data_IF_728059734149
#
_entry.id   IF_728059734149
#
_cell.length_a   1.000
_cell.length_b   1.000
_cell.length_c   1.000
_cell.angle_alpha   90.00
_cell.angle_beta   90.00
_cell.angle_gamma   90.00
#
_symmetry.space_group_name_H-M   'P 1'
#
loop_
_entity.id
_entity.type
_entity.pdbx_description
1 polymer ?
#
# COMPACT_ATOMS: atom_id res chain seq x y z
N UNK A 1 28.52 56.99 -51.30
CA UNK A 1 27.39 57.05 -49.72
C UNK A 1 26.32 56.10 -50.64
N UNK A 2 26.54 54.96 -50.01
CA UNK A 2 25.25 54.25 -51.10
C UNK A 2 24.41 53.09 -49.52
N UNK A 3 24.08 53.63 -48.60
CA UNK A 3 23.60 52.84 -47.80
C UNK A 3 22.29 52.38 -47.71
N UNK A 4 22.80 50.59 -47.47
CA UNK A 4 21.91 49.90 -47.89
C UNK A 4 21.10 49.58 -46.74
N UNK A 5 19.84 49.09 -46.68
CA UNK A 5 18.11 49.07 -45.87
C UNK A 5 18.51 47.67 -45.34
N UNK A 6 19.07 47.74 -43.78
CA UNK A 6 18.57 46.66 -42.90
C UNK A 6 17.36 46.02 -42.74
N UNK A 7 16.85 44.85 -42.93
CA UNK A 7 15.85 44.39 -42.56
C UNK A 7 15.91 44.29 -41.37
N UNK A 8 14.68 44.49 -40.70
CA UNK A 8 14.60 43.47 -39.19
C UNK A 8 14.08 42.72 -38.98
N UNK A 9 14.27 41.74 -39.15
CA UNK A 9 13.63 40.14 -38.48
C UNK A 9 13.36 39.88 -37.36
N UNK A 10 11.63 40.60 -36.88
CA UNK A 10 10.85 39.98 -35.86
C UNK A 10 10.80 38.35 -36.25
N UNK A 11 11.03 37.42 -35.26
CA UNK A 11 10.56 36.07 -35.02
C UNK A 11 9.60 36.51 -34.24
N UNK A 12 8.34 36.02 -34.73
CA UNK A 12 7.09 35.93 -34.31
C UNK A 12 6.77 34.28 -33.17
N UNK A 13 7.13 34.41 -32.32
CA UNK A 13 7.07 32.96 -31.50
C UNK A 13 5.67 32.70 -31.51
N UNK A 14 5.37 31.61 -32.21
CA UNK A 14 3.89 30.97 -32.56
C UNK A 14 3.55 30.61 -30.69
N UNK A 15 2.73 31.49 -29.83
CA UNK A 15 2.50 30.58 -28.68
C UNK A 15 1.02 29.77 -29.11
N UNK A 16 1.68 28.63 -28.84
CA UNK A 16 0.56 27.29 -28.93
C UNK A 16 -0.49 27.75 -27.49
N UNK A 17 -1.72 27.76 -27.76
CA UNK A 17 -2.61 28.35 -26.91
C UNK A 17 -2.65 27.25 -26.17
N UNK A 18 -3.30 27.05 -24.66
CA UNK A 18 -3.48 25.86 -24.12
C UNK A 18 -5.20 25.00 -24.48
N UNK A 19 -5.31 23.65 -25.03
CA UNK A 19 -6.08 23.32 -25.31
C UNK A 19 -7.27 23.55 -24.24
N UNK A 20 -8.14 24.16 -24.40
CA UNK A 20 -9.50 24.07 -23.43
C UNK A 20 -9.92 23.03 -22.94
N UNK A 21 -10.08 23.34 -21.37
CA UNK A 21 -9.91 21.66 -20.61
C UNK A 21 -10.85 20.92 -21.09
N UNK A 22 -11.27 19.65 -21.11
CA UNK A 22 -12.34 18.81 -21.35
C UNK A 22 -13.15 18.91 -20.65
N UNK A 23 -14.46 19.69 -22.27
CA UNK A 23 -15.40 20.07 -21.64
C UNK A 23 -16.39 18.48 -21.53
N UNK A 24 -16.46 18.71 -20.00
CA UNK A 24 -17.41 17.67 -19.61
C UNK A 24 -18.87 17.54 -20.20
N UNK A 25 -19.03 17.03 -21.39
CA UNK A 25 -20.40 16.64 -21.62
C UNK A 25 -21.38 16.11 -20.55
N UNK A 26 -22.52 16.62 -21.00
CA UNK A 26 -23.20 16.78 -20.06
C UNK A 26 -23.42 15.19 -19.67
N UNK A 27 -22.63 14.41 -18.77
CA UNK A 27 -22.75 13.33 -17.97
C UNK A 27 -24.07 12.58 -17.90
N UNK A 28 -24.42 11.62 -18.30
CA UNK A 28 -26.12 10.64 -18.39
C UNK A 28 -26.07 10.59 -16.87
N UNK A 29 -26.98 11.29 -16.12
CA UNK A 29 -27.30 10.81 -14.76
C UNK A 29 -27.10 9.40 -14.30
N UNK A 30 -27.92 8.76 -15.26
CA UNK A 30 -28.33 7.62 -15.11
C UNK A 30 -27.09 6.44 -15.39
N UNK A 31 -26.19 7.17 -16.45
CA UNK A 31 -25.00 6.34 -16.48
C UNK A 31 -23.79 6.60 -15.17
N UNK A 32 -23.95 7.86 -14.80
CA UNK A 32 -23.30 8.13 -13.33
C UNK A 32 -23.12 7.15 -12.10
N UNK A 33 -24.77 7.00 -12.16
CA UNK A 33 -25.52 6.75 -11.12
C UNK A 33 -24.45 4.87 -11.23
N UNK A 34 -24.80 4.67 -12.27
CA UNK A 34 -24.50 2.95 -12.50
C UNK A 34 -23.10 2.94 -12.38
N UNK A 35 -22.06 3.89 -12.62
CA UNK A 35 -20.52 3.50 -12.47
C UNK A 35 -20.21 3.94 -10.88
N UNK A 36 -21.25 4.71 -10.57
CA UNK A 36 -20.83 4.96 -9.01
C UNK A 36 -20.82 3.86 -8.24
N UNK A 37 -22.59 2.53 -8.36
CA UNK A 37 -22.65 1.66 -7.89
C UNK A 37 -21.69 0.54 -8.37
N UNK A 38 -20.86 0.23 -9.38
CA UNK A 38 -20.14 -0.37 -10.06
C UNK A 38 -18.79 -0.43 -9.12
N UNK A 39 -18.42 1.19 -9.12
CA UNK A 39 -17.20 1.28 -8.48
C UNK A 39 -16.59 0.51 -7.07
N UNK A 40 -17.37 0.49 -6.14
CA UNK A 40 -16.97 0.26 -4.88
C UNK A 40 -17.51 -1.43 -4.83
N UNK A 41 -18.12 -2.45 -5.90
CA UNK A 41 -18.59 -3.43 -6.18
C UNK A 41 -17.40 -4.54 -5.88
N UNK A 42 -17.67 -5.58 -5.27
CA UNK A 42 -17.10 -6.60 -5.04
C UNK A 42 -16.65 -7.78 -5.86
N UNK A 43 -17.49 -8.06 -6.44
CA UNK A 43 -17.45 -8.83 -8.02
C UNK A 43 -16.70 -8.32 -9.21
N UNK A 44 -16.26 -7.28 -9.07
CA UNK A 44 -15.74 -6.84 -10.24
C UNK A 44 -14.28 -6.95 -10.20
N UNK A 45 -13.85 -7.62 -9.04
CA UNK A 45 -12.27 -7.67 -8.60
C UNK A 45 -11.28 -6.77 -9.37
N UNK A 46 -11.54 -5.40 -8.90
CA UNK A 46 -10.73 -4.64 -9.99
C UNK A 46 -9.03 -4.80 -9.13
N UNK A 47 -8.52 -4.34 -10.16
CA UNK A 47 -6.85 -4.47 -10.01
C UNK A 47 -6.19 -2.85 -10.71
N UNK A 48 -5.30 -3.12 -10.05
CA UNK A 48 -4.13 -1.73 -10.69
C UNK A 48 -3.63 -2.26 -11.74
N UNK A 49 -3.59 -1.10 -12.83
CA UNK A 49 -2.72 -1.17 -14.07
C UNK A 49 -2.11 -0.38 -14.39
N UNK A 50 -1.49 0.32 -15.65
CA UNK A 50 -0.33 1.36 -15.90
C UNK A 50 -1.47 1.73 -17.47
N UNK A 51 -1.88 2.83 -17.52
CA UNK A 51 -2.18 3.55 -18.77
C UNK A 51 -1.30 4.53 -19.12
N UNK A 52 -0.19 4.58 -20.08
CA UNK A 52 0.84 5.90 -20.41
C UNK A 52 1.33 6.07 -19.26
N UNK A 53 1.78 4.99 -18.37
CA UNK A 53 2.43 5.50 -17.09
C UNK A 53 1.76 5.75 -15.62
N UNK A 54 -0.08 6.35 -15.77
CA UNK A 54 -0.32 6.43 -14.78
C UNK A 54 -0.93 5.11 -14.11
N UNK A 55 -1.26 5.02 -12.52
CA UNK A 55 -1.72 3.83 -12.06
C UNK A 55 -3.17 4.35 -11.85
N UNK A 56 -3.91 3.23 -12.70
CA UNK A 56 -5.44 3.07 -13.17
C UNK A 56 -5.81 1.57 -12.67
N UNK A 57 -7.41 1.89 -12.70
CA UNK A 57 -8.30 0.85 -12.08
C UNK A 57 -8.96 -0.22 -13.04
N UNK A 58 -8.64 -1.27 -13.59
CA UNK A 58 -9.31 -1.67 -14.95
C UNK A 58 -9.77 -3.43 -14.26
N UNK A 59 -10.99 -3.95 -15.10
CA UNK A 59 -11.93 -5.14 -14.72
C UNK A 59 -12.10 -5.61 -15.73
N UNK A 60 -12.55 -6.87 -15.86
CA UNK A 60 -13.47 -7.85 -17.30
C UNK A 60 -14.36 -7.21 -17.16
N UNK A 61 -14.95 -7.36 -18.63
CA UNK A 61 -16.26 -7.32 -18.85
C UNK A 61 -17.53 -8.31 -18.39
N UNK A 62 -16.98 -9.40 -18.43
CA UNK A 62 -17.44 -10.76 -17.28
C UNK A 62 -18.00 -10.63 -16.21
N UNK A 63 -17.33 -9.66 -15.54
CA UNK A 63 -17.15 -9.58 -14.04
C UNK A 63 -18.46 -8.08 -13.65
N UNK A 64 -18.42 -7.35 -14.76
CA UNK A 64 -19.41 -6.14 -14.49
C UNK A 64 -20.65 -6.69 -15.03
N UNK A 65 -21.17 -7.74 -16.01
CA UNK A 65 -22.74 -8.26 -16.02
C UNK A 65 -22.96 -8.89 -14.74
N UNK A 66 -21.60 -10.05 -14.30
CA UNK A 66 -22.45 -10.34 -13.02
C UNK A 66 -22.89 -9.36 -11.88
N UNK A 67 -21.87 -8.17 -11.95
CA UNK A 67 -22.25 -7.59 -10.88
C UNK A 67 -23.71 -6.53 -11.16
N UNK A 68 -24.03 -6.54 -12.35
CA UNK A 68 -24.95 -5.68 -12.83
C UNK A 68 -26.43 -7.02 -12.16
N UNK A 69 -26.27 -8.09 -12.53
CA UNK A 69 -26.67 -9.02 -12.45
C UNK A 69 -27.29 -9.58 -11.06
N UNK A 70 -26.73 -8.64 -10.17
CA UNK A 70 -26.58 -9.47 -8.72
C UNK A 70 -27.84 -8.65 -7.78
N UNK A 71 -28.30 -9.39 -6.65
CA UNK A 71 -29.48 -8.97 -6.06
C UNK A 71 -28.79 -7.97 -5.39
N UNK A 72 -27.50 -7.72 -4.63
CA UNK A 72 -27.32 -6.04 -4.41
C UNK A 72 -27.91 -4.95 -5.62
N UNK A 73 -27.91 -5.00 -7.19
CA UNK A 73 -28.27 -4.73 -7.89
C UNK A 73 -29.78 -3.96 -7.95
N UNK A 74 -30.56 -5.68 -7.90
CA UNK A 74 -32.19 -5.15 -7.88
C UNK A 74 -32.45 -4.58 -6.61
N UNK A 75 -31.42 -4.80 -5.43
CA UNK A 75 -31.89 -3.93 -3.66
C UNK A 75 -31.93 -2.49 -3.94
N UNK A 76 -31.21 -2.10 -4.78
CA UNK A 76 -30.40 -0.68 -4.93
C UNK A 76 -31.45 -0.17 -5.97
N UNK A 77 -31.74 -1.12 -7.08
CA UNK A 77 -32.58 0.00 -7.77
C UNK A 77 -34.20 -0.55 -7.22
N UNK A 78 -34.27 -0.89 -6.56
CA UNK A 78 -35.94 -0.88 -6.28
C UNK A 78 -36.45 0.48 -5.20
N UNK A 79 -35.34 1.26 -4.53
CA UNK A 79 -34.96 2.26 -4.28
C UNK A 79 -34.92 3.55 -5.48
N UNK A 80 -36.45 4.15 -5.47
CA UNK A 80 -35.62 5.20 -6.40
C UNK A 80 -35.17 6.66 -6.33
N UNK A 81 -34.55 6.52 -4.85
CA UNK A 81 -33.86 7.93 -4.70
C UNK A 81 -32.51 7.49 -5.57
N UNK A 82 -32.40 6.43 -5.92
CA UNK A 82 -30.50 6.11 -6.09
C UNK A 82 -30.56 6.49 -8.42
N UNK A 83 -31.77 6.42 -8.27
CA UNK A 83 -31.84 6.57 -9.56
C UNK A 83 -31.20 5.46 -10.99
N UNK A 84 -31.50 4.18 -10.67
CA UNK A 84 -30.67 2.99 -11.27
C UNK A 84 -31.80 2.65 -12.05
N UNK A 85 -31.94 2.08 -13.00
CA UNK A 85 -32.57 1.50 -14.26
C UNK A 85 -32.91 -0.08 -13.61
N UNK A 86 -34.06 -0.88 -14.16
CA UNK A 86 -34.14 -2.63 -13.27
C UNK A 86 -33.63 -3.06 -14.65
N UNK A 87 -32.46 -3.80 -14.07
CA UNK A 87 -31.53 -5.02 -14.98
C UNK A 87 -32.30 -6.14 -14.90
N UNK A 88 -32.81 -6.63 -15.23
CA UNK A 88 -33.51 -8.83 -15.54
C UNK A 88 -32.44 -8.68 -16.29
N UNK A 89 -32.42 -8.85 -17.68
CA UNK A 89 -31.51 -9.77 -18.65
C UNK A 89 -30.32 -9.05 -18.50
N UNK A 90 -29.72 -10.09 -19.28
CA UNK A 90 -28.18 -10.12 -19.78
C UNK A 90 -28.04 -8.81 -20.82
N UNK A 91 -28.83 -8.78 -22.10
CA UNK A 91 -29.21 -7.66 -22.58
C UNK A 91 -29.26 -5.91 -22.19
N UNK A 92 -30.12 -6.22 -21.56
CA UNK A 92 -29.85 -4.80 -21.13
C UNK A 92 -28.61 -4.67 -19.74
N UNK A 93 -27.87 -5.46 -19.28
CA UNK A 93 -27.00 -5.13 -18.63
C UNK A 93 -25.53 -4.60 -19.71
N UNK A 94 -25.71 -5.33 -20.57
CA UNK A 94 -25.03 -5.04 -22.54
C UNK A 94 -25.48 -3.96 -22.25
N UNK A 95 -26.79 -3.32 -22.51
CA UNK A 95 -26.80 -1.71 -23.29
C UNK A 95 -26.78 -0.70 -21.65
N UNK A 96 -26.69 -0.90 -20.90
CA UNK A 96 -26.63 -0.55 -19.57
C UNK A 96 -24.88 -0.24 -19.82
N UNK A 97 -23.91 -0.88 -19.95
CA UNK A 97 -22.61 -1.33 -20.08
C UNK A 97 -21.99 -0.12 -21.26
N UNK A 98 -22.95 -0.42 -22.35
CA UNK A 98 -22.63 0.14 -23.36
C UNK A 98 -22.80 2.40 -23.29
N UNK A 99 -24.14 2.60 -22.08
CA UNK A 99 -24.37 3.78 -21.78
C UNK A 99 -22.87 4.03 -21.14
N UNK A 100 -22.28 3.24 -19.74
CA UNK A 100 -21.15 3.63 -19.40
C UNK A 100 -19.78 3.81 -20.40
N UNK A 101 -19.94 2.97 -21.45
CA UNK A 101 -18.77 3.28 -22.32
C UNK A 101 -18.85 4.64 -23.14
N UNK A 102 -19.77 4.93 -23.34
CA UNK A 102 -20.69 6.01 -24.42
C UNK A 102 -20.23 7.65 -23.49
N UNK A 103 -20.97 7.30 -22.37
CA UNK A 103 -20.36 8.70 -20.84
C UNK A 103 -18.95 9.10 -20.90
N UNK A 104 -18.20 7.57 -21.83
CA UNK A 104 -16.73 7.99 -21.83
C UNK A 104 -16.34 7.53 -19.86
N UNK A 105 -17.08 7.00 -19.11
CA UNK A 105 -16.94 6.63 -18.11
C UNK A 105 -16.34 5.10 -17.78
N UNK A 106 -16.02 4.46 -18.51
CA UNK A 106 -15.32 3.42 -19.32
C UNK A 106 -14.49 3.77 -20.46
N UNK A 107 -13.47 2.77 -20.81
CA UNK A 107 -12.38 2.89 -21.86
C UNK A 107 -12.29 1.64 -22.15
N UNK A 108 -12.47 0.96 -23.07
CA UNK A 108 -11.47 -0.68 -23.50
C UNK A 108 -10.29 -0.60 -23.38
N UNK A 109 -9.68 -1.95 -23.12
CA UNK A 109 -8.08 -1.06 -22.80
C UNK A 109 -7.50 -2.65 -23.44
N UNK A 110 -6.74 -3.36 -24.07
CA UNK A 110 -6.23 -3.99 -24.38
C UNK A 110 -4.94 -4.29 -23.22
N UNK A 111 -5.16 -5.71 -22.70
CA UNK A 111 -3.60 -6.30 -21.16
C UNK A 111 -2.03 -5.90 -22.60
N UNK A 112 -1.24 -5.14 -22.53
CA UNK A 112 -0.05 -5.43 -22.96
C UNK A 112 0.72 -6.65 -22.92
N UNK A 113 1.55 -7.15 -23.35
CA UNK A 113 2.83 -7.82 -23.23
C UNK A 113 4.15 -7.08 -22.72
N UNK A 114 4.89 -7.73 -21.96
CA UNK A 114 6.34 -6.72 -21.49
C UNK A 114 6.83 -6.59 -23.03
N UNK A 115 6.92 -7.23 -23.76
CA UNK A 115 7.87 -7.07 -25.06
C UNK A 115 6.74 -5.77 -25.90
N UNK A 116 5.46 -6.11 -25.86
CA UNK A 116 4.63 -5.25 -26.92
C UNK A 116 4.82 -3.81 -26.05
N UNK A 117 4.90 -4.00 -24.71
CA UNK A 117 5.17 -2.31 -24.11
C UNK A 117 6.39 -1.76 -24.34
N UNK A 118 7.53 -2.53 -24.45
CA UNK A 118 8.56 -1.44 -25.06
C UNK A 118 8.26 -1.39 -26.59
N UNK A 119 8.04 -2.29 -27.17
CA UNK A 119 7.82 -1.54 -28.51
C UNK A 119 6.82 -0.57 -28.80
N UNK A 120 5.77 -0.33 -27.81
CA UNK A 120 5.31 1.27 -27.65
C UNK A 120 6.24 2.08 -27.02
N UNK A 121 6.92 2.11 -26.93
CA UNK A 121 8.01 3.13 -25.94
C UNK A 121 7.22 3.32 -24.85
N UNK A 122 6.51 2.50 -24.11
CA UNK A 122 6.32 2.48 -22.22
C UNK A 122 7.26 1.66 -21.61
N UNK A 123 7.48 1.93 -19.98
CA UNK A 123 8.28 1.77 -19.61
C UNK A 123 7.92 0.09 -18.58
N UNK A 124 8.17 -0.85 -18.70
CA UNK A 124 7.31 -2.04 -18.05
C UNK A 124 7.41 -1.98 -16.54
N UNK A 125 6.99 -1.99 -15.64
CA UNK A 125 6.47 -2.07 -14.44
C UNK A 125 6.58 -3.64 -13.89
N UNK A 126 7.69 -3.96 -12.92
CA UNK A 126 7.06 -5.48 -12.58
C UNK A 126 5.68 -5.41 -11.71
N UNK A 127 4.65 -6.58 -11.99
CA UNK A 127 3.59 -6.46 -11.66
C UNK A 127 2.18 -5.96 -11.49
N UNK A 128 2.75 -4.70 -12.69
CA UNK A 128 1.21 -4.02 -12.89
C UNK A 128 1.42 -4.05 -14.52
N UNK A 129 0.20 -4.37 -14.78
CA UNK A 129 0.02 -4.93 -16.20
C UNK A 129 -0.03 -3.24 -17.14
N UNK A 130 0.39 -3.14 -18.38
CA UNK A 130 0.05 -1.94 -18.93
C UNK A 130 -0.95 -1.93 -20.25
N UNK A 131 -1.80 -1.38 -20.37
CA UNK A 131 -2.74 -1.05 -20.96
C UNK A 131 -2.38 -0.05 -22.15
N UNK A 132 -3.21 0.16 -23.47
CA UNK A 132 -3.39 0.85 -24.60
C UNK A 132 -5.13 0.71 -24.48
N UNK A 133 -4.98 2.08 -24.86
CA UNK A 133 -6.29 2.50 -25.00
C UNK A 133 -7.02 1.46 -26.32
N UNK A 134 -8.25 0.80 -26.41
CA UNK A 134 -8.74 0.93 -28.03
C UNK A 134 -9.77 1.68 -28.37
N UNK A 135 -10.20 1.64 -29.65
CA UNK A 135 -11.05 2.54 -29.90
C UNK A 135 -12.45 2.37 -29.94
N UNK A 136 -12.81 0.66 -30.44
CA UNK A 136 -13.61 -0.14 -30.22
C UNK A 136 -13.61 -1.11 -29.13
N UNK A 137 -15.16 -1.17 -29.17
CA UNK A 137 -15.23 -2.13 -27.62
C UNK A 137 -15.93 -3.23 -28.62
N UNK A 138 -15.70 -4.52 -28.38
CA UNK A 138 -16.26 -5.70 -29.04
C UNK A 138 -17.08 -6.51 -28.15
N UNK A 139 -17.19 -5.99 -26.75
CA UNK A 139 -18.13 -6.59 -25.59
C UNK A 139 -17.95 -7.85 -25.59
N UNK A 140 -16.38 -8.41 -25.52
CA UNK A 140 -16.22 -9.81 -25.25
C UNK A 140 -16.39 -10.24 -23.54
N UNK A 141 -16.41 -11.43 -23.23
CA UNK A 141 -16.21 -11.97 -21.76
C UNK A 141 -14.93 -11.55 -21.40
N UNK A 142 -14.02 -11.75 -22.21
CA UNK A 142 -12.57 -11.57 -20.97
C UNK A 142 -11.63 -10.10 -21.64
N UNK A 143 -12.94 -9.20 -22.41
CA UNK A 143 -12.00 -7.78 -22.81
C UNK A 143 -12.27 -7.27 -21.33
N UNK A 144 -10.85 -6.43 -21.31
CA UNK A 144 -10.88 -5.59 -20.16
C UNK A 144 -11.16 -4.02 -20.46
N UNK A 145 -11.78 -3.34 -19.34
CA UNK A 145 -12.15 -1.85 -18.93
C UNK A 145 -11.77 -1.11 -18.39
N UNK A 146 -11.72 0.04 -18.57
CA UNK A 146 -10.32 0.85 -17.69
C UNK A 146 -11.27 1.42 -16.86
N UNK A 147 -11.41 2.29 -15.94
CA UNK A 147 -11.94 3.18 -15.11
C UNK A 147 -11.17 4.76 -15.52
N UNK A 148 -11.87 5.27 -16.12
CA UNK A 148 -11.67 6.71 -15.90
C UNK A 148 -12.62 7.63 -14.23
N UNK A 149 -14.01 7.18 -14.30
CA UNK A 149 -15.18 7.53 -13.54
C UNK A 149 -14.12 7.68 -11.91
N UNK A 150 -13.77 8.92 -11.53
CA UNK A 150 -13.40 8.79 -9.88
C UNK A 150 -14.45 9.20 -8.79
N UNK A 151 -14.96 8.05 -8.21
CA UNK A 151 -15.60 8.24 -7.34
C UNK A 151 -15.19 9.26 -6.20
N UNK A 152 -15.91 10.68 -6.16
CA UNK A 152 -15.50 11.67 -4.70
C UNK A 152 -15.67 10.92 -3.70
N UNK A 153 -14.29 10.68 -2.92
CA UNK A 153 -14.04 10.25 -1.53
C UNK A 153 -14.78 11.23 -0.95
N UNK A 154 -15.22 11.20 0.24
CA UNK A 154 -15.65 12.09 1.54
C UNK A 154 -14.36 12.33 2.53
N UNK A 155 -13.62 11.60 2.21
CA UNK A 155 -11.69 11.80 2.35
C UNK A 155 -11.10 12.48 2.37
N UNK A 156 -11.42 13.10 1.08
CA UNK A 156 -10.61 14.12 0.08
C UNK A 156 -10.97 14.96 0.73
N UNK A 157 -12.55 15.13 0.74
CA UNK A 157 -12.89 16.97 1.63
C UNK A 157 -12.42 16.94 2.84
N UNK A 158 -12.60 15.84 3.59
CA UNK A 158 -12.25 16.23 5.19
C UNK A 158 -10.73 16.62 5.39
N UNK A 159 -9.98 16.01 4.38
CA UNK A 159 -8.33 16.17 4.22
C UNK A 159 -8.31 17.71 4.08
N UNK A 160 -9.29 18.25 2.68
CA UNK A 160 -8.98 19.48 1.89
C UNK A 160 -9.28 20.30 3.31
N UNK A 161 -10.75 20.55 4.10
CA UNK A 161 -11.06 20.79 5.06
C UNK A 161 -9.59 20.92 6.18
N UNK A 162 -9.43 20.18 6.42
CA UNK A 162 -8.47 19.69 7.58
C UNK A 162 -7.03 20.51 7.61
N UNK A 163 -6.90 20.73 6.32
CA UNK A 163 -5.48 21.30 5.68
C UNK A 163 -6.01 22.89 5.91
N UNK A 164 -7.17 23.43 5.14
CA UNK A 164 -7.18 24.55 5.51
C UNK A 164 -8.04 24.74 7.02
N UNK A 165 -8.24 24.02 8.20
CA UNK A 165 -7.95 24.60 9.72
C UNK A 165 -6.23 24.65 10.23
N UNK A 166 -5.62 22.96 9.44
CA UNK A 166 -4.32 23.92 10.10
C UNK A 166 -3.71 24.53 9.73
N UNK A 167 -3.80 25.62 8.72
CA UNK A 167 -2.99 26.61 7.80
C UNK A 167 -3.39 28.07 8.95
N UNK A 168 -4.89 28.02 9.05
CA UNK A 168 -5.35 28.70 10.01
C UNK A 168 -4.93 28.75 11.02
N UNK A 169 -4.83 27.63 11.76
CA UNK A 169 -4.48 27.53 13.20
C UNK A 169 -3.35 27.80 13.55
N UNK A 170 -2.34 27.86 12.49
CA UNK A 170 -0.70 28.95 12.32
C UNK A 170 -0.75 29.71 12.02
N UNK A 171 -1.55 30.56 11.63
CA UNK A 171 -1.61 31.87 10.95
C UNK A 171 -2.25 32.75 12.14
N UNK A 172 -3.21 32.17 12.91
CA UNK A 172 -3.47 32.76 14.10
C UNK A 172 -2.56 32.53 15.57
N UNK A 173 -1.98 31.65 15.38
CA UNK A 173 -0.96 31.71 16.39
C UNK A 173 -0.94 32.84 17.14
N UNK A 174 -0.37 34.05 16.97
CA UNK A 174 -0.74 35.14 17.61
C UNK A 174 -1.80 35.86 18.48
N UNK A 175 -2.76 35.24 18.51
CA UNK A 175 -4.32 35.23 19.08
C UNK A 175 -4.38 33.86 20.15
N UNK A 176 -3.90 32.65 20.09
CA UNK A 176 -3.29 31.98 20.97
C UNK A 176 -3.71 32.18 22.46
N UNK A 177 -4.27 32.03 23.10
CA UNK A 177 -4.36 31.81 24.74
C UNK A 177 -2.94 31.39 24.89
N UNK A 178 -2.15 32.07 26.56
CA UNK A 178 -1.15 31.98 26.66
C UNK A 178 -0.59 30.83 27.15
N UNK A 179 -1.61 29.74 27.36
CA UNK A 179 -0.78 28.55 27.89
C UNK A 179 -0.48 27.60 27.07
N UNK A 180 -1.25 27.70 25.61
CA UNK A 180 -1.21 27.20 24.42
C UNK A 180 0.42 27.45 23.85
N UNK A 181 0.57 29.03 24.30
CA UNK A 181 1.96 29.30 23.73
C UNK A 181 3.13 28.75 24.19
N UNK A 182 2.58 28.62 26.02
CA UNK A 182 3.84 28.08 26.76
C UNK A 182 4.26 26.33 26.11
N UNK A 183 2.88 26.22 25.87
CA UNK A 183 2.93 24.51 25.58
C UNK A 183 3.66 24.25 24.43
N UNK A 184 3.59 25.03 23.27
CA UNK A 184 4.34 24.80 22.34
C UNK A 184 5.96 25.34 22.26
N UNK A 185 6.21 26.40 22.94
CA UNK A 185 7.53 26.75 24.01
C UNK A 185 8.28 25.06 24.46
N UNK A 186 7.66 24.80 25.35
CA UNK A 186 8.39 23.48 25.88
C UNK A 186 8.26 21.96 25.56
N UNK A 187 7.57 22.28 24.30
CA UNK A 187 7.22 21.12 23.28
C UNK A 187 8.63 21.25 22.02
N UNK A 188 8.78 22.82 21.64
CA UNK A 188 10.16 22.98 21.08
C UNK A 188 11.59 22.76 21.74
N UNK A 189 11.42 23.15 23.26
CA UNK A 189 12.46 23.01 24.15
C UNK A 189 12.40 21.35 24.17
N UNK A 190 11.78 20.58 24.16
CA UNK A 190 11.53 19.07 24.45
C UNK A 190 12.31 18.40 23.13
N UNK A 191 12.06 19.19 22.27
CA UNK A 191 12.44 18.70 20.96
C UNK A 191 13.90 18.67 20.58
N UNK A 192 14.43 19.88 20.88
CA UNK A 192 16.10 20.21 20.61
C UNK A 192 16.49 19.73 21.61
N UNK A 193 15.67 19.79 23.25
CA UNK A 193 16.70 18.74 23.78
C UNK A 193 17.22 17.22 23.95
N UNK A 194 15.53 16.73 23.21
CA UNK A 194 16.24 15.50 22.22
C UNK A 194 16.84 15.44 21.03
N UNK A 195 17.16 16.34 20.24
CA UNK A 195 17.89 16.50 19.35
C UNK A 195 19.56 16.53 19.94
N UNK A 196 19.49 17.64 21.14
CA UNK A 196 20.85 17.85 21.66
C UNK A 196 21.30 16.18 22.33
N UNK A 197 20.55 15.60 22.92
CA UNK A 197 20.79 14.56 23.26
C UNK A 197 21.46 13.35 22.45
N UNK A 198 20.41 13.07 21.39
CA UNK A 198 21.45 12.24 20.14
C UNK A 198 23.02 12.94 19.86
N UNK A 199 22.96 14.31 19.85
CA UNK A 199 24.54 14.45 19.28
C UNK A 199 25.20 14.52 19.92
N UNK A 200 24.77 14.51 21.88
CA UNK A 200 25.93 13.93 23.31
C UNK A 200 26.10 12.63 22.96
N UNK A 201 25.11 11.70 22.40
CA UNK A 201 25.11 9.94 22.06
C UNK A 201 26.79 10.31 21.20
N UNK A 202 26.37 10.73 20.04
CA UNK A 202 26.77 10.45 18.94
C UNK A 202 28.34 10.83 19.17
N UNK A 203 28.84 12.15 19.80
CA UNK A 203 29.95 12.70 20.34
C UNK A 203 30.45 11.57 21.17
N UNK A 204 30.25 10.87 22.40
CA UNK A 204 30.36 10.41 23.63
C UNK A 204 30.93 8.89 22.56
N UNK A 205 30.36 7.95 21.92
CA UNK A 205 30.83 7.28 21.00
C UNK A 205 31.65 7.51 19.76
N UNK A 206 31.94 8.93 19.61
CA UNK A 206 33.02 9.21 18.52
C UNK A 206 34.44 9.14 19.65
N UNK A 207 34.90 9.47 20.76
CA UNK A 207 35.70 9.74 21.45
C UNK A 207 35.46 8.33 21.98
N UNK A 208 34.76 7.50 22.57
CA UNK A 208 34.95 6.40 22.85
C UNK A 208 35.70 5.34 21.95
N UNK A 209 35.29 5.36 20.42
CA UNK A 209 35.88 4.77 19.63
C UNK A 209 37.18 4.79 19.45
N UNK A 210 37.43 6.54 19.29
CA UNK A 210 38.69 7.29 19.06
C UNK A 210 40.17 6.46 20.09
N UNK A 211 39.48 6.54 21.54
CA UNK A 211 40.40 6.40 22.30
C UNK A 211 40.60 4.71 22.51
N UNK A 212 39.80 3.89 22.16
CA UNK A 212 39.74 2.43 22.37
C UNK A 212 40.41 2.08 20.63
N UNK A 213 40.39 2.64 19.59
CA UNK A 213 41.11 2.63 18.80
C UNK A 213 42.32 2.78 18.28
N UNK A 214 43.11 3.71 19.27
CA UNK A 214 44.27 3.72 19.56
C UNK A 214 44.96 2.94 20.50
N UNK A 215 44.10 2.82 21.37
CA UNK A 215 44.89 2.68 23.37
C UNK A 215 44.26 0.67 22.94
N UNK A 216 43.84 0.45 22.70
CA UNK A 216 43.13 -1.14 22.51
C UNK A 216 42.58 -1.50 21.20
N UNK A 217 43.21 -2.41 20.57
CA UNK A 217 42.47 -2.68 19.08
C UNK A 217 42.09 -3.76 19.65
N UNK A 218 40.37 -3.98 19.45
CA UNK A 218 39.27 -3.68 18.53
C UNK A 218 38.63 -2.38 18.97
N UNK A 219 38.46 -1.27 19.03
CA UNK A 219 37.49 0.13 19.02
C UNK A 219 36.21 -0.52 19.29
N UNK A 220 35.88 -0.32 20.58
CA UNK A 220 34.27 -0.32 20.99
C UNK A 220 33.15 0.67 20.53
N UNK A 221 32.21 0.19 20.22
CA UNK A 221 31.33 0.83 18.93
C UNK A 221 29.80 1.31 19.91
N UNK A 222 29.45 2.10 20.22
CA UNK A 222 28.56 1.93 21.61
C UNK A 222 26.93 2.70 20.72
N UNK A 223 26.13 2.19 20.71
CA UNK A 223 25.29 1.85 20.18
C UNK A 223 24.67 1.52 19.19
N UNK A 224 25.56 0.50 17.89
CA UNK A 224 25.79 -0.02 16.73
C UNK A 224 24.24 0.69 15.78
N UNK A 225 23.11 0.63 16.30
CA UNK A 225 21.81 0.22 15.94
C UNK A 225 21.01 2.02 15.51
N UNK A 226 22.15 2.89 16.36
CA UNK A 226 21.50 4.28 16.56
C UNK A 226 21.14 5.00 15.27
N UNK A 227 21.85 4.75 14.03
CA UNK A 227 21.42 5.13 12.96
C UNK A 227 20.88 4.13 11.89
N UNK A 228 20.67 2.77 11.98
CA UNK A 228 20.09 1.85 11.47
C UNK A 228 18.64 2.22 11.52
N UNK A 229 18.34 1.16 10.21
CA UNK A 229 16.92 1.69 9.98
C UNK A 229 15.79 0.15 10.55
N UNK A 230 15.88 0.66 12.22
CA UNK A 230 15.31 -0.02 13.44
C UNK A 230 14.40 1.05 13.89
N UNK A 231 13.38 0.16 14.51
CA UNK A 231 12.82 1.18 15.68
C UNK A 231 13.43 1.80 16.58
N UNK A 232 12.71 2.43 17.15
CA UNK A 232 13.32 3.37 18.35
C UNK A 232 14.07 2.57 19.58
N UNK A 233 13.57 1.34 19.59
CA UNK A 233 13.63 0.63 20.99
C UNK A 233 14.77 -0.29 20.88
N UNK A 234 14.50 -0.62 19.51
CA UNK A 234 15.94 -1.60 18.69
C UNK A 234 17.32 -0.57 18.44
N UNK A 235 17.15 0.48 18.49
CA UNK A 235 18.21 1.14 18.07
C UNK A 235 19.24 1.17 19.27
N UNK A 236 18.64 0.90 20.86
CA UNK A 236 19.26 1.23 21.86
C UNK A 236 19.88 -0.04 22.03
N UNK A 237 19.56 -1.29 21.53
CA UNK A 237 20.33 -2.62 22.06
C UNK A 237 20.58 -3.22 20.58
N UNK A 238 22.09 -3.90 20.97
CA UNK A 238 22.71 -4.06 22.00
C UNK A 238 23.59 -2.90 22.79
N UNK A 239 23.92 -2.43 23.61
CA UNK A 239 24.44 -0.69 24.15
C UNK A 239 25.76 -0.61 23.68
N UNK A 240 26.67 -1.63 23.15
CA UNK A 240 28.26 -1.59 22.71
C UNK A 240 28.45 -3.04 21.79
N UNK A 241 29.38 -2.74 21.07
CA UNK A 241 30.07 -4.08 20.46
C UNK A 241 31.34 -3.76 19.97
N UNK A 242 31.93 -5.01 19.74
CA UNK A 242 33.37 -4.66 19.89
C UNK A 242 33.67 -4.60 17.65
N UNK A 243 34.11 -3.36 17.36
CA UNK A 243 34.54 -3.14 16.19
C UNK A 243 35.37 -4.29 15.73
N UNK A 244 35.23 -5.58 15.52
CA UNK A 244 35.76 -6.56 15.42
C UNK A 244 36.28 -6.37 13.77
N UNK A 245 37.12 -7.02 12.64
CA UNK A 245 37.47 -6.36 11.31
C UNK A 245 36.57 -7.61 10.81
N UNK A 246 35.46 -7.65 9.71
CA UNK A 246 34.82 -8.85 9.41
C UNK A 246 35.28 -9.87 8.54
N UNK A 247 35.96 -11.02 8.70
CA UNK A 247 36.80 -11.70 8.27
C UNK A 247 35.64 -12.19 6.82
N UNK A 248 36.00 -11.42 5.85
CA UNK A 248 34.76 -11.91 4.68
C UNK A 248 34.85 -13.34 4.44
N UNK A 249 34.65 -13.81 5.06
CA UNK A 249 34.24 -15.38 4.85
C UNK A 249 32.91 -15.31 4.36
N UNK A 250 32.71 -15.79 2.48
CA UNK A 250 31.92 -16.24 1.50
C UNK A 250 30.47 -16.65 1.93
N UNK A 251 29.41 -16.32 1.25
CA UNK A 251 27.94 -16.51 1.56
C UNK A 251 27.64 -18.00 2.04
N UNK A 252 26.67 -17.74 3.40
CA UNK A 252 26.08 -18.73 3.74
C UNK A 252 24.17 -17.71 4.36
N UNK A 253 23.43 -17.70 3.04
CA UNK A 253 22.80 -18.63 3.02
C UNK A 253 22.14 -18.61 4.22
N UNK A 254 20.90 -18.36 4.80
CA UNK A 254 19.60 -18.96 5.33
C UNK A 254 19.35 -20.67 5.79
N UNK A 255 19.64 -20.82 7.31
CA UNK A 255 18.88 -22.04 7.58
C UNK A 255 18.46 -21.80 8.83
N UNK A 256 16.94 -22.84 9.26
CA UNK A 256 16.54 -22.00 10.06
C UNK A 256 16.28 -22.22 11.86
N UNK A 257 15.70 -21.27 12.57
CA UNK A 257 15.38 -21.54 14.06
C UNK A 257 15.01 -23.29 13.98
N UNK A 258 15.99 -24.29 15.06
CA UNK A 258 15.20 -25.72 15.44
C UNK A 258 14.29 -24.93 16.97
N UNK A 259 13.11 -25.62 16.71
CA UNK A 259 12.00 -25.76 18.29
C UNK A 259 12.93 -26.82 18.78
N UNK A 260 13.37 -26.83 19.79
CA UNK A 260 13.14 -27.71 20.43
C UNK A 260 12.52 -27.78 22.01
N UNK A 261 11.35 -27.86 22.58
CA UNK A 261 10.70 -28.66 23.26
C UNK A 261 11.27 -29.87 23.78
N UNK A 262 12.04 -30.05 24.56
CA UNK A 262 12.31 -31.30 25.47
C UNK A 262 12.48 -31.23 26.89
N UNK A 263 11.78 -30.83 27.71
CA UNK A 263 11.89 -31.31 29.52
C UNK A 263 13.01 -32.71 29.05
N UNK A 264 13.83 -32.82 30.09
CA UNK A 264 14.15 -34.07 30.74
C UNK A 264 14.87 -33.80 32.09
N UNK A 265 13.71 -33.94 33.34
CA UNK A 265 14.70 -34.31 34.63
C UNK A 265 15.98 -35.23 34.50
N UNK A 266 16.56 -34.77 35.71
CA UNK A 266 17.29 -35.02 36.31
C UNK A 266 17.66 -34.83 38.10
N UNK A 267 17.20 -34.89 39.52
CA UNK A 267 17.77 -35.33 40.52
C UNK A 267 18.42 -34.50 41.16
N UNK A 268 18.20 -33.65 42.21
CA UNK A 268 18.92 -33.66 43.03
C UNK A 268 18.51 -33.57 44.29
N UNK A 269 18.61 -34.66 45.19
CA UNK A 269 18.29 -34.59 46.37
C UNK A 269 17.51 -34.15 47.23
N UNK A 270 16.59 -34.09 48.19
CA UNK A 270 16.36 -33.94 49.62
C UNK A 270 14.65 -35.02 50.18
N UNK A 271 14.69 -35.51 51.32
CA UNK A 271 14.27 -36.38 52.20
C UNK A 271 12.83 -35.67 52.51
N UNK A 272 11.86 -36.47 53.08
CA UNK A 272 10.55 -37.15 53.23
C UNK A 272 9.75 -36.58 54.45
N UNK A 273 8.43 -36.41 54.14
CA UNK A 273 7.20 -36.46 54.81
C UNK A 273 6.01 -36.59 54.07
N UNK A 274 5.84 -37.17 54.16
CA UNK A 274 4.57 -38.80 54.85
C UNK A 274 2.96 -37.72 54.84
N UNK A 275 2.06 -38.53 54.19
CA UNK A 275 0.99 -39.45 54.80
C UNK A 275 -0.32 -37.95 55.26
N UNK A 276 -1.37 -38.04 54.65
CA UNK A 276 -2.75 -39.11 55.08
C UNK A 276 -3.74 -38.60 53.85
N UNK A 277 -4.50 -39.52 53.52
CA UNK A 277 -5.66 -39.57 53.12
C UNK A 277 -7.06 -38.23 53.01
N UNK A 278 -7.70 -38.33 51.57
CA UNK A 278 -9.13 -38.52 51.75
C UNK A 278 -10.08 -38.68 50.36
N UNK A 279 -10.48 -39.51 50.03
CA UNK A 279 -12.22 -39.64 49.71
C UNK A 279 -12.37 -38.28 48.88
N UNK A 280 -13.35 -38.72 47.75
CA UNK A 280 -14.15 -40.00 47.16
C UNK A 280 -14.48 -39.26 45.79
N UNK A 281 -15.09 -40.08 44.96
CA UNK A 281 -16.08 -39.90 43.98
C UNK A 281 -15.28 -39.71 42.65
N UNK A 282 -15.12 -40.60 41.25
CA UNK A 282 -16.30 -40.37 40.35
C UNK A 282 -16.48 -39.84 39.25
N UNK A 283 -16.35 -39.71 37.97
CA UNK A 283 -17.07 -40.78 37.08
C UNK A 283 -16.06 -40.88 35.70
N UNK A 284 -14.89 -41.80 35.19
CA UNK A 284 -15.69 -43.11 34.51
C UNK A 284 -16.11 -42.34 32.57
N UNK A 285 -14.73 -42.57 32.15
CA UNK A 285 -14.27 -43.57 30.97
C UNK A 285 -15.65 -43.20 29.67
N UNK A 286 -14.95 -43.29 28.40
CA UNK A 286 -13.82 -44.09 27.55
C UNK A 286 -14.12 -43.54 26.05
N UNK A 287 -13.13 -44.00 24.89
CA UNK A 287 -11.87 -44.68 24.84
C UNK A 287 -11.54 -44.56 23.56
N UNK A 288 -10.47 -44.41 23.43
CA UNK A 288 -9.87 -45.42 21.88
C UNK A 288 -10.21 -44.88 20.24
N UNK A 289 -9.20 -44.41 20.15
CA UNK A 289 -8.00 -45.00 18.45
C UNK A 289 -8.17 -45.59 17.79
N UNK A 290 -7.78 -45.53 16.47
CA UNK A 290 -6.97 -46.63 15.99
C UNK A 290 -6.04 -45.82 15.02
N UNK A 291 -4.60 -46.08 14.60
CA UNK A 291 -3.33 -45.69 14.15
C UNK A 291 -3.59 -45.82 13.01
N UNK A 292 -3.49 -45.45 11.56
CA UNK A 292 -2.95 -45.92 10.26
C UNK A 292 -1.64 -45.13 10.01
N UNK A 293 -0.73 -45.88 9.32
CA UNK A 293 0.36 -45.12 9.18
C UNK A 293 1.38 -45.98 7.47
N UNK A 294 1.85 -45.44 6.92
CA UNK A 294 2.90 -45.93 5.18
C UNK A 294 2.14 -46.31 4.53
N UNK A 295 2.53 -45.99 3.37
CA UNK A 295 3.71 -45.47 2.44
C UNK A 295 3.45 -45.45 1.32
N UNK A 296 4.17 -44.21 0.46
CA UNK A 296 4.27 -44.19 -0.95
C UNK A 296 4.38 -45.57 -1.83
N UNK A 297 4.15 -45.70 -2.88
CA UNK A 297 4.54 -46.13 -4.41
C UNK A 297 4.38 -45.03 -5.55
N UNK A 298 5.59 -44.89 -6.27
CA UNK A 298 5.39 -44.88 -7.96
C UNK A 298 5.73 -45.33 -8.53
N UNK A 299 4.74 -45.33 -10.13
CA UNK A 299 5.42 -46.15 -11.36
C UNK A 299 4.96 -45.58 -12.54
N UNK A 300 5.41 -44.85 -13.53
CA UNK A 300 5.26 -44.25 -14.71
C UNK A 300 5.11 -45.54 -15.56
N UNK A 301 4.25 -45.13 -16.10
CA UNK A 301 4.23 -45.71 -17.90
C UNK A 301 3.47 -45.11 -18.62
#
# INVERSE_FOLDING_TARGET
MSQQQGQSQTHQTQAQSPSPPPQQQPVDVIALNIASFLRNHKLLKQRQGLLQGNSIDFFRFKRAIRALLSEEYSKKSSNPKNGLPPITNEDHAKAAFILLIKSKLLIPGNKLSSSETRENNLIPKKGLPTFLPLQRAELTPDEYYIWFYKKKSPWDLIIAIGIVIGIFTIILFPLWPFFMRRGVWYLSMAMLGFIALFFVIAIIRLILFGITYFLLSPGIWIFPNLFEDVGFIDSFIPLYEWNYPKVKNSKSKSKPKPKTNVIKNSNAESIPQSTTTTTTSSEKSESNSTKGKVTLEEVEE
#
